data_IF_690095591752
#
_entry.id   IF_690095591752
#
_cell.length_a   1.000
_cell.length_b   1.000
_cell.length_c   1.000
_cell.angle_alpha   90.00
_cell.angle_beta   90.00
_cell.angle_gamma   90.00
#
_symmetry.space_group_name_H-M   'P 1'
#
loop_
_entity.id
_entity.type
_entity.pdbx_description
1 polymer ?
#
# COMPACT_ATOMS: atom_id res chain seq x y z
N UNK A 1 21.38 -9.50 33.35
CA UNK A 1 20.65 -8.67 32.44
C UNK A 1 20.41 -9.40 31.06
N UNK A 2 20.83 -10.48 31.33
CA UNK A 2 20.36 -10.91 29.89
C UNK A 2 19.52 -12.10 30.27
N UNK A 3 18.99 -12.60 31.23
CA UNK A 3 17.81 -13.53 32.08
C UNK A 3 16.58 -12.76 32.11
N UNK A 4 16.61 -11.49 31.99
CA UNK A 4 15.77 -10.60 31.99
C UNK A 4 14.97 -10.34 30.82
N UNK A 5 15.72 -10.41 30.02
CA UNK A 5 15.72 -10.42 28.47
C UNK A 5 14.95 -11.36 27.61
N UNK A 6 15.20 -12.62 28.04
CA UNK A 6 14.70 -14.13 27.63
C UNK A 6 13.42 -14.34 28.08
N UNK A 7 13.28 -13.95 29.27
CA UNK A 7 11.49 -13.95 30.12
C UNK A 7 10.27 -13.23 29.37
N UNK A 8 11.18 -11.89 28.85
CA UNK A 8 10.33 -10.83 28.00
C UNK A 8 10.01 -11.38 26.64
N UNK A 9 11.12 -11.92 25.95
CA UNK A 9 11.02 -12.78 24.90
C UNK A 9 9.60 -13.51 24.53
N UNK A 10 9.83 -14.40 25.67
CA UNK A 10 8.79 -15.54 25.67
C UNK A 10 7.46 -15.18 25.83
N UNK A 11 7.35 -14.41 26.68
CA UNK A 11 5.69 -13.94 26.56
C UNK A 11 4.80 -13.03 25.76
N UNK A 12 6.29 -12.26 24.90
CA UNK A 12 5.46 -11.56 23.39
C UNK A 12 5.71 -12.94 21.97
N UNK A 13 5.86 -13.63 22.35
CA UNK A 13 6.40 -14.49 21.49
C UNK A 13 5.58 -14.85 20.40
N UNK A 14 4.55 -14.98 20.37
CA UNK A 14 3.13 -15.26 19.27
C UNK A 14 2.32 -13.88 18.73
N UNK A 15 3.19 -12.81 19.91
CA UNK A 15 2.44 -11.81 18.72
C UNK A 15 3.66 -11.11 17.69
N UNK A 16 4.71 -11.47 17.87
CA UNK A 16 6.03 -11.01 16.98
C UNK A 16 5.77 -11.97 16.00
N UNK A 17 5.16 -13.45 16.34
CA UNK A 17 5.58 -14.42 14.90
C UNK A 17 4.10 -14.36 14.71
N UNK A 18 3.10 -13.72 14.74
CA UNK A 18 1.81 -13.30 14.33
C UNK A 18 2.44 -12.18 13.17
N UNK A 19 2.79 -11.02 13.52
CA UNK A 19 3.03 -10.25 12.88
C UNK A 19 4.12 -10.22 12.06
N UNK A 20 4.99 -11.28 12.12
CA UNK A 20 6.17 -11.80 11.34
C UNK A 20 5.43 -12.54 10.01
N UNK A 21 4.14 -13.33 10.36
CA UNK A 21 3.75 -13.93 8.74
C UNK A 21 2.93 -12.97 8.26
N UNK A 22 2.27 -12.04 8.74
CA UNK A 22 1.41 -10.90 8.17
C UNK A 22 2.24 -10.71 6.72
N UNK A 23 3.26 -10.57 6.56
CA UNK A 23 3.98 -9.76 4.89
C UNK A 23 4.10 -11.26 4.06
N UNK A 24 3.64 -12.44 4.79
CA UNK A 24 4.17 -13.93 4.50
C UNK A 24 2.40 -14.19 3.40
N UNK A 25 1.79 -13.93 4.30
CA UNK A 25 0.13 -13.81 4.16
C UNK A 25 -0.84 -12.84 2.87
N UNK A 26 -0.03 -11.92 2.39
CA UNK A 26 -0.24 -11.03 1.70
C UNK A 26 0.05 -11.77 0.54
N UNK A 27 0.75 -12.55 0.23
CA UNK A 27 0.89 -13.78 -0.83
C UNK A 27 0.08 -14.52 -1.23
N UNK A 28 0.24 -15.33 0.38
CA UNK A 28 -0.61 -16.55 0.32
C UNK A 28 -2.46 -15.96 0.03
N UNK A 29 -2.77 -15.14 0.62
CA UNK A 29 -4.30 -14.34 -0.03
C UNK A 29 -4.56 -13.84 1.00
N UNK A 30 -5.83 -12.85 0.83
CA UNK A 30 -6.90 -12.40 1.62
C UNK A 30 -7.46 -13.18 2.43
N UNK A 31 -7.73 -14.63 2.69
CA UNK A 31 -7.90 -15.32 3.84
C UNK A 31 -7.01 -15.28 4.92
N UNK A 32 -5.90 -15.80 4.71
CA UNK A 32 -5.10 -16.11 5.77
C UNK A 32 -4.92 -14.51 6.05
N UNK A 33 -4.41 -13.58 5.69
CA UNK A 33 -4.32 -11.85 6.09
C UNK A 33 -5.71 -11.91 6.99
N UNK A 34 -6.29 -12.04 6.76
CA UNK A 34 -7.66 -11.90 7.96
C UNK A 34 -7.40 -12.83 8.76
N UNK A 35 -7.62 -13.91 8.84
CA UNK A 35 -7.16 -15.24 9.81
C UNK A 35 -6.17 -13.99 11.07
N UNK A 36 -5.03 -14.08 10.43
CA UNK A 36 -4.05 -13.51 10.89
C UNK A 36 -4.21 -12.24 12.24
N UNK A 37 -5.00 -11.50 11.24
CA UNK A 37 -5.05 -9.78 11.88
C UNK A 37 -6.37 -10.10 12.91
N UNK A 38 -7.01 -11.03 12.52
CA UNK A 38 -7.81 -11.28 13.80
C UNK A 38 -7.09 -12.34 15.22
N UNK A 39 -6.41 -12.91 14.79
CA UNK A 39 -5.68 -14.13 15.86
C UNK A 39 -4.76 -12.79 16.79
N UNK A 40 -4.21 -11.95 16.16
CA UNK A 40 -3.48 -10.78 16.52
C UNK A 40 -3.97 -9.64 17.32
N UNK A 41 -5.07 -9.02 16.74
CA UNK A 41 -6.18 -8.80 17.83
C UNK A 41 -6.60 -9.45 18.46
N UNK A 42 -6.89 -10.57 19.20
CA UNK A 42 -6.79 -11.04 20.15
C UNK A 42 -5.82 -11.37 20.80
N UNK A 43 -4.83 -12.12 20.68
CA UNK A 43 -3.59 -11.56 21.32
C UNK A 43 -2.91 -10.37 22.07
N UNK A 44 -3.40 -9.55 21.49
CA UNK A 44 -2.61 -8.25 21.55
C UNK A 44 -4.02 -7.90 23.00
N UNK A 45 -5.50 -7.84 22.64
CA UNK A 45 -6.09 -7.35 23.74
C UNK A 45 -5.88 -7.95 25.19
N UNK A 46 -5.61 -9.30 24.81
CA UNK A 46 -5.21 -10.33 25.75
C UNK A 46 -4.19 -10.00 26.60
N UNK A 47 -2.90 -9.19 26.27
CA UNK A 47 -2.19 -8.89 26.87
C UNK A 47 -2.43 -7.59 27.41
N UNK A 48 -2.77 -6.62 27.22
CA UNK A 48 -3.33 -5.66 27.49
C UNK A 48 -4.22 -5.88 28.71
N UNK A 49 -5.12 -7.21 29.30
CA UNK A 49 -5.87 -7.42 29.78
C UNK A 49 -4.62 -8.13 31.54
N UNK A 50 -3.51 -8.76 30.82
CA UNK A 50 -2.55 -9.24 31.61
C UNK A 50 -1.61 -7.93 32.22
N UNK A 51 -2.22 -6.59 31.57
CA UNK A 51 -0.82 -5.70 32.15
C UNK A 51 0.57 -6.27 31.64
N UNK A 52 0.47 -6.70 30.49
CA UNK A 52 1.23 -6.84 29.79
C UNK A 52 2.05 -5.72 28.50
N UNK A 53 0.84 -4.83 28.35
CA UNK A 53 1.14 -3.98 27.31
C UNK A 53 0.57 -2.58 28.41
N UNK A 54 1.35 -1.75 28.37
CA UNK A 54 0.83 -0.95 29.43
C UNK A 54 -0.03 0.44 28.14
N UNK A 55 -1.66 0.91 28.33
CA UNK A 55 -2.06 1.53 27.92
C UNK A 55 -1.50 3.05 27.67
N UNK A 56 -1.14 3.07 29.04
CA UNK A 56 -0.28 4.61 29.27
C UNK A 56 0.44 4.65 27.69
N UNK A 57 1.35 4.19 27.33
CA UNK A 57 2.23 4.12 26.78
C UNK A 57 1.72 4.45 25.55
N UNK A 58 1.04 3.86 24.70
CA UNK A 58 -0.03 4.13 23.68
C UNK A 58 -1.17 4.96 24.05
N UNK A 59 -1.57 5.57 24.87
CA UNK A 59 -2.56 6.65 25.29
C UNK A 59 -3.31 7.67 23.97
N UNK A 60 -1.64 7.87 23.25
CA UNK A 60 -2.49 9.22 21.84
C UNK A 60 -3.16 8.10 20.96
N UNK A 61 -2.23 6.87 20.48
CA UNK A 61 -2.79 6.24 19.42
C UNK A 61 -4.68 5.45 19.84
N UNK A 62 -4.56 5.55 21.38
CA UNK A 62 -6.14 4.80 21.56
C UNK A 62 -7.07 6.32 21.61
N UNK A 63 -6.44 7.48 22.05
CA UNK A 63 -7.24 8.16 21.82
C UNK A 63 -7.58 8.85 20.27
N UNK A 64 -6.83 8.89 19.09
CA UNK A 64 -6.98 8.45 18.11
C UNK A 64 -7.83 7.36 17.19
N UNK A 65 -7.69 6.05 17.84
CA UNK A 65 -8.63 5.23 17.57
C UNK A 65 -9.73 5.73 18.30
N UNK A 66 -10.62 6.14 19.24
CA UNK A 66 -11.67 5.79 20.28
C UNK A 66 -12.43 7.65 18.96
N UNK A 67 -11.65 8.62 18.69
CA UNK A 67 -11.91 10.01 17.33
C UNK A 67 -12.54 8.79 16.27
N UNK A 68 -11.80 8.11 16.17
CA UNK A 68 -11.89 7.40 14.71
C UNK A 68 -13.18 6.39 14.88
N UNK A 69 -13.74 5.92 16.12
CA UNK A 69 -14.44 4.71 16.04
C UNK A 69 -15.93 5.37 16.05
N UNK A 70 -15.93 7.26 16.89
CA UNK A 70 -17.38 7.97 17.11
C UNK A 70 -17.29 8.41 15.41
N UNK A 71 -16.55 8.40 14.74
CA UNK A 71 -16.74 8.97 13.47
C UNK A 71 -17.45 7.74 12.85
N UNK A 72 -16.81 6.69 12.59
CA UNK A 72 -17.54 5.34 11.90
C UNK A 72 -18.16 4.86 12.15
N UNK A 73 -19.45 5.21 13.69
CA UNK A 73 -20.24 4.62 14.24
C UNK A 73 -21.27 5.63 13.27
N UNK A 74 -20.90 6.88 13.63
CA UNK A 74 -21.91 7.55 13.17
C UNK A 74 -22.30 7.59 11.19
N UNK A 75 -21.03 7.37 10.92
CA UNK A 75 -20.88 7.36 9.39
C UNK A 75 -22.01 5.78 9.42
N UNK A 76 -21.82 4.42 10.42
CA UNK A 76 -22.60 3.26 9.61
C UNK A 76 -24.21 3.70 10.37
N UNK A 77 -24.75 4.01 11.38
CA UNK A 77 -25.94 4.83 11.54
C UNK A 77 -26.71 4.89 10.19
N UNK A 78 -25.85 6.00 9.73
CA UNK A 78 -26.41 6.96 8.31
C UNK A 78 -26.19 6.64 7.07
N UNK A 79 -25.43 5.16 6.94
CA UNK A 79 -25.27 4.28 5.98
C UNK A 79 -26.17 3.67 4.99
N UNK A 80 -25.98 3.77 3.84
CA UNK A 80 -26.98 3.42 3.05
C UNK A 80 -27.30 1.64 3.12
N UNK A 81 -26.03 1.62 3.72
CA UNK A 81 -25.64 -0.24 3.27
C UNK A 81 -25.76 -0.02 5.11
N UNK A 82 -26.13 -0.53 5.96
CA UNK A 82 -25.92 -1.08 7.04
C UNK A 82 -24.59 -2.19 7.41
N UNK A 83 -25.14 -3.50 6.64
CA UNK A 83 -24.17 -4.76 6.82
C UNK A 83 -22.90 -4.63 5.96
N UNK A 84 -22.87 -3.97 4.75
CA UNK A 84 -21.57 -3.62 4.37
C UNK A 84 -20.51 -2.58 5.25
N UNK A 85 -21.42 -1.74 5.75
CA UNK A 85 -20.63 -0.72 6.45
C UNK A 85 -20.35 -1.56 8.06
N UNK A 86 -21.03 -2.24 8.64
CA UNK A 86 -20.44 -2.87 9.88
C UNK A 86 -19.37 -3.93 10.13
N UNK A 87 -19.58 -5.02 8.24
CA UNK A 87 -18.42 -5.38 8.08
C UNK A 87 -17.01 -5.12 8.18
N UNK A 88 -17.17 -3.46 7.23
CA UNK A 88 -15.86 -2.53 7.03
C UNK A 88 -15.56 -2.05 8.44
N UNK A 89 -16.29 -1.96 9.14
CA UNK A 89 -15.81 -1.44 10.61
C UNK A 89 -15.27 -2.14 11.43
N UNK A 90 -16.00 -3.66 11.46
CA UNK A 90 -14.89 -4.87 12.15
C UNK A 90 -13.71 -5.03 11.59
N UNK A 91 -13.64 -4.73 10.15
CA UNK A 91 -12.16 -4.99 9.74
C UNK A 91 -10.99 -3.91 10.16
N UNK A 92 -11.84 -2.56 10.15
CA UNK A 92 -10.60 -1.61 10.45
C UNK A 92 -10.28 -1.67 12.25
N UNK A 93 -11.13 -2.11 13.13
CA UNK A 93 -10.62 -2.47 13.84
C UNK A 93 -9.53 -3.48 14.24
N UNK A 94 -9.76 -4.94 13.62
CA UNK A 94 -8.50 -5.39 13.68
C UNK A 94 -7.66 -4.89 12.70
N UNK A 95 -7.44 -4.02 11.84
CA UNK A 95 -6.62 -3.53 11.50
C UNK A 95 -5.51 -2.80 12.16
N UNK A 96 -6.51 -2.08 12.94
CA UNK A 96 -6.00 -0.87 13.80
C UNK A 96 -5.17 -2.07 15.11
N UNK A 97 -5.88 -2.96 15.32
CA UNK A 97 -4.60 -3.36 16.65
C UNK A 97 -3.89 -3.89 15.78
N UNK A 98 -3.69 -4.48 14.57
CA UNK A 98 -2.27 -4.89 13.61
C UNK A 98 -1.35 -3.78 13.96
N UNK A 99 -1.77 -2.30 13.52
CA UNK A 99 -1.15 -1.41 13.46
C UNK A 99 -0.64 -1.18 14.71
N UNK A 100 -1.04 -1.10 16.05
CA UNK A 100 -0.91 -0.81 17.26
C UNK A 100 0.23 -2.18 17.46
N UNK A 101 -0.15 -3.39 16.89
CA UNK A 101 1.09 -4.82 17.54
C UNK A 101 2.14 -4.76 16.97
N UNK A 102 2.45 -3.69 15.62
CA UNK A 102 3.40 -4.02 14.63
C UNK A 102 4.09 -2.59 15.74
N UNK A 103 3.38 -1.68 15.94
CA UNK A 103 4.12 -0.39 16.74
C UNK A 103 4.85 -0.62 17.84
N UNK A 104 3.90 -1.86 18.73
CA UNK A 104 4.66 -2.47 19.97
C UNK A 104 5.47 -3.77 19.70
N UNK A 105 5.68 -4.09 18.73
CA UNK A 105 6.66 -4.87 18.57
C UNK A 105 7.83 -4.33 18.25
N UNK A 106 7.92 -2.95 17.50
CA UNK A 106 9.03 -2.18 17.13
C UNK A 106 9.79 -1.14 18.47
N UNK A 107 8.77 -1.51 19.65
CA UNK A 107 9.71 -0.88 20.20
C UNK A 107 9.67 -1.66 21.12
N UNK A 108 9.51 -2.65 21.35
CA UNK A 108 9.72 -3.85 22.83
C UNK A 108 10.67 -4.18 22.66
N UNK A 109 10.55 -5.45 20.91
CA UNK A 109 11.23 -6.20 20.89
C UNK A 109 12.68 -6.05 19.86
N UNK A 110 13.44 -6.64 20.76
CA UNK A 110 15.09 -6.42 20.52
C UNK A 110 15.14 -7.32 18.53
N UNK A 111 15.82 -5.97 17.74
CA UNK A 111 16.31 -6.77 16.52
C UNK A 111 14.52 -6.93 15.87
N UNK A 112 13.54 -6.43 15.94
CA UNK A 112 12.65 -7.34 15.24
C UNK A 112 12.51 -5.98 13.92
N UNK A 113 13.11 -4.89 13.93
CA UNK A 113 13.00 -3.83 12.97
C UNK A 113 13.68 -4.67 11.73
N UNK A 114 15.11 -5.42 12.12
CA UNK A 114 15.88 -6.04 11.26
C UNK A 114 15.07 -7.34 10.62
N UNK A 115 14.88 -7.99 11.40
CA UNK A 115 14.15 -9.62 10.65
C UNK A 115 12.79 -9.07 10.62
N UNK A 116 11.89 -8.20 10.53
CA UNK A 116 10.71 -7.79 9.65
C UNK A 116 11.16 -7.29 8.24
N UNK A 117 12.20 -6.30 8.48
CA UNK A 117 12.75 -5.85 6.90
C UNK A 117 13.38 -7.00 6.25
N UNK A 118 13.99 -7.74 6.66
CA UNK A 118 14.62 -9.06 6.10
C UNK A 118 12.99 -9.82 5.58
N UNK A 119 12.39 -10.00 6.28
CA UNK A 119 11.14 -10.89 5.65
C UNK A 119 10.47 -9.88 4.82
N UNK A 120 10.47 -8.94 4.76
CA UNK A 120 9.71 -8.30 3.77
C UNK A 120 10.60 -8.21 2.58
N UNK A 121 12.17 -7.95 2.35
CA UNK A 121 13.37 -8.08 1.78
C UNK A 121 12.85 -9.47 0.84
N UNK A 122 12.98 -10.91 1.58
CA UNK A 122 13.14 -12.20 0.79
C UNK A 122 11.91 -12.00 0.03
N UNK A 123 10.87 -11.72 0.45
CA UNK A 123 9.73 -11.58 -0.10
C UNK A 123 9.26 -10.83 -1.34
N UNK A 124 9.86 -9.44 -1.22
CA UNK A 124 9.82 -8.68 -2.33
C UNK A 124 10.84 -9.47 -3.63
N UNK A 125 11.93 -10.16 -3.39
CA UNK A 125 12.72 -10.22 -3.94
C UNK A 125 12.63 -11.30 -4.40
N UNK A 126 11.63 -12.51 -3.65
CA UNK A 126 11.00 -14.31 -4.41
C UNK A 126 9.84 -13.22 -5.60
N UNK A 127 8.81 -11.98 -5.35
CA UNK A 127 8.10 -11.62 -6.51
C UNK A 127 8.24 -10.95 -7.55
N UNK A 128 9.92 -10.59 -7.29
CA UNK A 128 11.03 -9.87 -8.16
C UNK A 128 11.45 -11.27 -9.30
N UNK A 129 11.72 -12.21 -8.65
CA UNK A 129 12.44 -13.24 -9.36
C UNK A 129 10.96 -14.38 -10.21
N UNK A 130 10.45 -14.76 -9.63
CA UNK A 130 8.92 -15.20 -10.00
C UNK A 130 8.32 -14.31 -10.99
N UNK A 131 8.17 -13.19 -10.85
CA UNK A 131 7.78 -12.19 -12.37
C UNK A 131 8.44 -12.49 -13.29
N UNK A 132 10.01 -12.46 -13.07
CA UNK A 132 10.95 -12.46 -13.99
C UNK A 132 11.25 -13.49 -14.57
N UNK A 133 11.09 -14.65 -14.07
CA UNK A 133 10.57 -16.20 -14.69
C UNK A 133 9.00 -16.38 -15.57
N UNK A 134 8.01 -15.58 -15.24
CA UNK A 134 6.77 -15.36 -15.76
C UNK A 134 7.00 -14.85 -17.22
N UNK A 135 7.79 -13.61 -17.13
CA UNK A 135 8.47 -12.78 -18.19
C UNK A 135 9.05 -13.54 -19.08
N UNK A 136 9.80 -14.57 -19.05
CA UNK A 136 10.84 -15.26 -19.54
C UNK A 136 10.08 -16.41 -20.28
N UNK A 137 9.62 -17.24 -19.68
CA UNK A 137 8.78 -18.53 -20.15
C UNK A 137 6.83 -18.75 -19.98
N UNK A 138 6.96 -17.60 -19.92
CA UNK A 138 5.26 -17.35 -19.97
C UNK A 138 4.43 -17.92 -18.94
N UNK A 139 4.69 -18.56 -17.88
CA UNK A 139 4.38 -19.58 -16.69
C UNK A 139 5.54 -19.17 -15.67
N UNK A 140 4.60 -18.51 -14.52
CA UNK A 140 5.46 -18.35 -13.24
C UNK A 140 5.71 -19.73 -12.21
N UNK A 141 6.72 -19.78 -11.42
CA UNK A 141 7.15 -20.68 -10.81
C UNK A 141 5.77 -21.81 -9.95
N UNK A 142 4.81 -21.34 -10.19
CA UNK A 142 3.73 -21.97 -9.43
C UNK A 142 2.54 -22.65 -10.87
N UNK A 143 2.98 -22.14 -12.04
CA UNK A 143 2.54 -22.84 -13.04
C UNK A 143 1.13 -21.69 -13.68
N UNK A 144 1.20 -20.67 -12.78
CA UNK A 144 0.16 -19.55 -13.45
C UNK A 144 0.79 -18.46 -15.08
N UNK A 145 -0.25 -19.07 -15.84
CA UNK A 145 0.02 -17.90 -17.30
C UNK A 145 -0.10 -16.94 -16.90
N UNK A 146 0.39 -15.77 -18.50
CA UNK A 146 0.31 -14.38 -18.17
C UNK A 146 -1.39 -13.74 -18.44
N UNK A 147 -1.85 -13.01 -17.52
CA UNK A 147 -3.50 -12.99 -17.24
C UNK A 147 -3.63 -11.78 -17.96
N UNK A 148 -4.67 -11.15 -18.27
CA UNK A 148 -5.53 -10.19 -18.79
C UNK A 148 -5.80 -10.58 -20.23
N UNK A 149 -6.92 -9.41 -21.16
CA UNK A 149 -6.75 -9.53 -22.69
C UNK A 149 -5.52 -9.17 -23.30
N UNK A 150 -4.79 -10.46 -24.22
CA UNK A 150 -3.83 -10.73 -24.97
C UNK A 150 -2.56 -10.98 -23.81
N UNK A 151 -3.01 -11.43 -22.59
CA UNK A 151 -1.41 -11.95 -22.04
C UNK A 151 -0.74 -10.89 -21.39
N UNK A 152 -1.26 -10.11 -21.28
CA UNK A 152 -0.74 -8.39 -21.08
C UNK A 152 0.05 -8.05 -19.25
N UNK A 153 -0.27 -8.96 -18.64
CA UNK A 153 -0.17 -8.58 -16.63
C UNK A 153 0.41 -9.98 -16.70
N UNK A 154 2.07 -9.51 -15.76
CA UNK A 154 2.51 -10.63 -15.16
C UNK A 154 1.89 -10.39 -13.58
N UNK A 155 1.43 -11.78 -13.42
CA UNK A 155 0.81 -11.48 -12.07
C UNK A 155 1.78 -12.34 -10.69
N UNK A 156 2.73 -13.06 -11.70
CA UNK A 156 3.94 -13.65 -10.35
C UNK A 156 2.51 -14.47 -9.76
N UNK A 157 3.26 -14.85 -7.95
CA UNK A 157 2.55 -16.07 -7.61
C UNK A 157 1.34 -15.36 -6.96
N UNK A 158 0.67 -14.35 -7.62
CA UNK A 158 -0.68 -14.07 -6.87
C UNK A 158 -1.95 -14.61 -7.96
N UNK A 159 -1.29 -15.49 -8.57
CA UNK A 159 -2.52 -16.62 -10.15
C UNK A 159 -3.57 -15.32 -11.06
N UNK A 160 -4.50 -15.08 -10.40
CA UNK A 160 -5.42 -14.59 -11.53
C UNK A 160 -5.46 -13.47 -11.23
N UNK A 161 -4.65 -12.74 -10.09
CA UNK A 161 -4.56 -11.37 -9.16
C UNK A 161 -3.52 -10.54 -10.18
N UNK A 162 -4.05 -9.42 -11.14
CA UNK A 162 -2.43 -8.36 -11.74
C UNK A 162 -2.14 -7.25 -10.29
N UNK A 163 -1.65 -7.98 -9.46
CA UNK A 163 -0.74 -7.28 -8.17
C UNK A 163 0.23 -7.01 -8.26
N UNK A 164 1.33 -7.67 -8.55
CA UNK A 164 2.46 -8.15 -8.64
C UNK A 164 3.41 -7.05 -8.44
N UNK A 165 3.06 -6.01 -9.37
CA UNK A 165 3.92 -4.63 -9.37
C UNK A 165 3.25 -3.97 -8.55
N UNK A 166 2.04 -3.83 -7.69
CA UNK A 166 1.62 -2.90 -6.54
C UNK A 166 2.73 -3.84 -5.24
N UNK A 167 2.54 -5.14 -5.19
CA UNK A 167 3.19 -5.67 -4.19
C UNK A 167 4.47 -5.17 -3.80
N UNK A 168 5.57 -5.32 -5.45
CA UNK A 168 6.70 -5.22 -5.35
C UNK A 168 6.93 -3.25 -5.10
N UNK A 169 6.19 -2.62 -5.64
CA UNK A 169 6.21 -1.31 -5.59
C UNK A 169 5.81 -1.10 -3.97
N UNK A 170 4.71 -1.15 -3.35
CA UNK A 170 4.66 -1.10 -1.70
C UNK A 170 5.65 -1.34 -0.96
N UNK A 171 5.83 -2.67 -0.71
CA UNK A 171 7.00 -2.62 0.04
C UNK A 171 8.62 -2.63 -0.07
N UNK A 172 8.54 -2.13 -1.57
CA UNK A 172 10.52 -2.38 -2.05
C UNK A 172 11.13 -1.66 -0.90
N UNK A 173 11.10 0.06 -0.57
CA UNK A 173 11.72 0.82 0.10
C UNK A 173 11.68 0.44 1.73
N UNK A 174 10.19 -0.19 2.24
CA UNK A 174 10.70 -0.77 3.31
C UNK A 174 11.94 -2.25 3.63
N UNK A 175 11.28 -3.09 2.57
CA UNK A 175 12.75 -3.76 2.50
C UNK A 175 14.21 -3.02 2.13
N UNK A 176 14.25 -1.66 1.47
CA UNK A 176 15.94 -1.22 1.63
C UNK A 176 16.24 -1.26 3.18
N UNK A 177 15.33 -0.50 4.15
CA UNK A 177 16.25 -0.65 5.35
C UNK A 177 16.46 -2.03 5.89
N UNK A 178 16.33 -3.01 5.53
CA UNK A 178 17.22 -4.35 6.03
C UNK A 178 18.35 -3.98 5.45
N UNK A 179 18.43 -3.97 3.65
CA UNK A 179 19.82 -3.50 2.86
C UNK A 179 21.04 -2.65 3.87
N UNK A 180 20.23 -1.71 4.48
CA UNK A 180 21.20 0.06 4.73
C UNK A 180 21.78 -0.80 6.21
N UNK A 181 20.76 -1.40 6.73
CA UNK A 181 21.08 -1.79 8.10
C UNK A 181 22.07 -3.01 8.45
N UNK A 182 22.31 -3.43 7.50
CA UNK A 182 23.26 -4.56 7.13
C UNK A 182 24.82 -3.57 6.07
N UNK A 183 24.69 -2.66 6.21
CA UNK A 183 25.66 -2.10 5.36
C UNK A 183 25.94 -2.57 3.83
N UNK A 184 24.68 -2.46 2.97
CA UNK A 184 25.31 -2.93 1.77
C UNK A 184 25.70 -1.75 0.88
N UNK A 185 26.47 -2.21 0.03
CA UNK A 185 27.13 -0.78 -0.89
C UNK A 185 26.34 0.18 -1.96
N UNK A 186 26.39 1.12 -1.61
CA UNK A 186 25.33 2.20 -2.25
C UNK A 186 25.74 1.78 -3.59
N UNK A 187 26.42 1.28 -4.24
CA UNK A 187 26.19 0.88 -5.58
C UNK A 187 25.32 -0.14 -6.16
N UNK A 188 25.48 -1.42 -4.94
CA UNK A 188 24.41 -2.16 -5.16
C UNK A 188 23.20 -1.66 -4.60
N UNK A 189 23.04 -0.87 -3.45
CA UNK A 189 21.54 -0.48 -3.13
C UNK A 189 20.91 -0.06 -4.50
N UNK A 190 21.36 0.58 -5.02
CA UNK A 190 20.92 1.69 -6.70
C UNK A 190 20.85 0.88 -7.81
N UNK A 191 21.63 -0.26 -7.97
CA UNK A 191 20.97 -1.54 -8.99
C UNK A 191 20.37 -2.24 -8.64
N UNK A 192 20.21 -2.39 -7.60
CA UNK A 192 18.45 -2.84 -7.22
C UNK A 192 17.55 -2.40 -7.34
N UNK A 193 17.67 -0.74 -7.25
CA UNK A 193 16.25 0.17 -7.21
C UNK A 193 15.96 -0.06 -8.83
N UNK A 194 16.88 0.17 -9.61
CA UNK A 194 17.02 0.54 -11.22
C UNK A 194 16.30 -0.94 -11.84
N UNK A 195 16.60 -2.23 -11.16
CA UNK A 195 16.41 -3.49 -11.90
C UNK A 195 14.65 -3.04 -11.32
N UNK A 196 14.49 -3.08 -10.31
CA UNK A 196 12.98 -3.14 -9.57
C UNK A 196 11.98 -2.44 -10.60
N UNK A 197 12.64 -0.68 -10.83
CA UNK A 197 11.52 0.01 -12.08
C UNK A 197 11.49 -0.73 -13.07
N UNK A 198 12.31 -1.60 -14.11
CA UNK A 198 11.95 -2.03 -15.09
C UNK A 198 10.95 -3.39 -14.21
N UNK A 199 11.39 -4.31 -13.27
CA UNK A 199 10.34 -5.20 -13.37
C UNK A 199 8.70 -4.74 -12.74
N UNK A 200 9.03 -3.52 -12.05
CA UNK A 200 7.85 -3.24 -11.75
C UNK A 200 6.79 -3.03 -13.37
N UNK A 201 7.77 -2.28 -13.87
CA UNK A 201 7.35 -1.64 -15.54
C UNK A 201 6.52 -2.83 -16.07
N UNK A 202 7.02 -3.83 -15.92
CA UNK A 202 6.56 -5.19 -16.62
C UNK A 202 5.30 -6.18 -16.50
N UNK A 203 5.25 -5.88 -15.34
CA UNK A 203 4.01 -5.83 -14.86
C UNK A 203 2.34 -5.70 -15.67
N UNK A 204 3.00 -4.77 -15.97
CA UNK A 204 2.15 -3.76 -16.48
C UNK A 204 0.56 -3.49 -15.71
N UNK A 205 1.36 -2.95 -14.32
CA UNK A 205 0.45 -2.23 -13.78
C UNK A 205 1.18 -0.65 -13.86
N UNK A 206 0.16 0.27 -14.88
CA UNK A 206 0.71 1.56 -14.87
C UNK A 206 0.30 2.22 -13.33
N UNK A 207 -0.04 2.48 -12.43
CA UNK A 207 0.17 2.89 -11.31
C UNK A 207 0.75 2.26 -10.51
N UNK A 208 1.26 1.50 -10.58
CA UNK A 208 2.75 0.82 -9.73
C UNK A 208 3.40 1.20 -10.21
N UNK A 209 3.83 1.40 -11.29
CA UNK A 209 4.97 1.99 -12.48
C UNK A 209 4.95 3.28 -11.96
N UNK A 210 3.86 4.17 -11.82
CA UNK A 210 4.13 5.84 -11.64
C UNK A 210 4.33 6.15 -10.67
N UNK A 211 3.85 5.35 -9.83
CA UNK A 211 4.20 5.79 -8.12
C UNK A 211 5.75 5.28 -7.78
N UNK A 212 6.16 4.08 -8.42
CA UNK A 212 7.36 3.84 -7.73
C UNK A 212 8.26 4.42 -8.23
N UNK A 213 8.62 4.42 -9.66
CA UNK A 213 9.30 5.44 -10.21
C UNK A 213 9.17 7.20 -9.65
N UNK A 214 8.09 7.66 -9.17
CA UNK A 214 8.17 8.92 -8.38
C UNK A 214 8.83 8.51 -7.19
N UNK A 215 8.73 7.76 -6.60
CA UNK A 215 9.32 7.17 -5.44
C UNK A 215 10.65 6.99 -5.49
N UNK A 216 11.12 6.04 -6.24
CA UNK A 216 12.57 6.42 -6.92
C UNK A 216 13.57 7.83 -7.35
N UNK A 217 12.62 8.10 -7.99
CA UNK A 217 12.92 9.53 -8.36
C UNK A 217 13.64 10.54 -6.73
N UNK A 218 12.34 10.71 -5.80
CA UNK A 218 12.05 11.58 -4.70
C UNK A 218 13.68 10.62 -4.26
N UNK A 219 13.75 9.30 -3.63
CA UNK A 219 14.85 9.13 -3.47
C UNK A 219 16.52 9.45 -4.11
N UNK A 220 16.18 9.31 -5.30
CA UNK A 220 17.56 9.94 -5.85
C UNK A 220 17.69 11.16 -5.66
N UNK A 221 16.53 12.21 -5.73
CA UNK A 221 17.30 13.74 -5.22
C UNK A 221 17.59 13.82 -3.67
N UNK A 222 16.82 13.19 -2.90
CA UNK A 222 17.77 13.22 -1.81
C UNK A 222 18.45 12.39 -1.24
N UNK A 223 19.28 11.58 -1.78
CA UNK A 223 19.72 10.33 -1.15
C UNK A 223 21.46 11.22 -1.35
N UNK A 224 22.01 11.02 -0.46
CA UNK A 224 23.46 11.60 -0.41
C UNK A 224 24.44 11.04 -1.52
N UNK A 225 24.49 11.57 -2.60
CA UNK A 225 25.05 11.54 -3.59
C UNK A 225 25.93 13.15 -4.40
N UNK A 226 26.91 12.86 -4.88
CA UNK A 226 27.26 14.29 -5.63
C UNK A 226 25.88 14.92 -6.92
N UNK A 227 25.89 15.68 -6.81
CA UNK A 227 24.56 16.27 -7.95
C UNK A 227 24.66 16.22 -9.71
N UNK A 228 25.64 15.58 -9.91
CA UNK A 228 26.35 15.24 -11.35
C UNK A 228 25.99 13.86 -11.27
N UNK A 229 25.95 13.07 -10.50
CA UNK A 229 26.00 11.51 -10.45
C UNK A 229 24.82 11.14 -10.39
N UNK A 230 23.43 12.13 -9.62
CA UNK A 230 22.29 11.98 -9.33
C UNK A 230 21.97 11.99 -11.12
N UNK A 231 22.54 13.29 -11.63
CA UNK A 231 21.82 13.88 -12.88
C UNK A 231 22.34 12.74 -14.08
N UNK A 232 23.37 11.78 -13.45
CA UNK A 232 23.64 11.00 -14.99
C UNK A 232 22.58 9.92 -14.81
N UNK A 233 22.92 9.23 -13.55
CA UNK A 233 21.62 8.26 -12.93
C UNK A 233 20.51 8.40 -13.27
N UNK A 234 19.79 9.63 -13.32
CA UNK A 234 18.17 9.93 -13.57
C UNK A 234 18.40 9.70 -15.57
N UNK A 235 19.13 10.28 -15.76
CA UNK A 235 19.25 11.00 -17.24
C UNK A 235 19.66 9.43 -17.74
N UNK A 236 20.44 8.32 -17.84
CA UNK A 236 20.46 7.42 -18.21
C UNK A 236 19.08 6.04 -17.50
N UNK A 237 18.76 6.19 -16.84
CA UNK A 237 16.70 5.47 -15.79
C UNK A 237 16.43 6.13 -16.79
N UNK A 238 15.94 7.25 -17.11
CA UNK A 238 15.09 7.18 -17.84
C UNK A 238 15.08 7.60 -19.54
N UNK A 239 16.25 7.28 -20.00
CA UNK A 239 16.41 7.32 -21.16
C UNK A 239 16.15 5.68 -21.88
N UNK A 240 17.09 4.19 -20.64
CA UNK A 240 16.93 3.20 -20.62
C UNK A 240 15.48 2.75 -20.73
N UNK A 241 14.80 3.33 -19.98
CA UNK A 241 13.22 3.18 -19.47
C UNK A 241 12.33 3.49 -20.69
N UNK A 242 12.46 4.39 -21.71
CA UNK A 242 12.13 5.15 -22.73
C UNK A 242 12.59 4.18 -23.89
N UNK A 243 13.83 3.63 -23.67
CA UNK A 243 14.09 2.91 -24.84
C UNK A 243 13.23 1.49 -25.19
N UNK A 244 13.23 1.12 -23.42
CA UNK A 244 12.67 -0.45 -22.77
C UNK A 244 10.81 -0.51 -23.23
N UNK A 245 10.14 1.00 -23.42
CA UNK A 245 8.81 0.59 -23.61
C UNK A 245 8.87 0.36 -25.16
N UNK A 246 9.86 1.41 -25.64
CA UNK A 246 9.51 1.64 -26.89
C UNK A 246 9.72 0.18 -27.96
N UNK A 247 10.37 -0.35 -27.30
CA UNK A 247 11.28 -1.51 -28.18
C UNK A 247 9.95 -2.79 -28.17
N UNK A 248 9.15 -2.42 -26.78
CA UNK A 248 8.35 -3.90 -26.27
C UNK A 248 7.00 -3.29 -26.85
N UNK A 249 6.45 -3.67 -27.84
CA UNK A 249 4.82 -3.71 -28.63
C UNK A 249 3.99 -3.49 -27.57
N UNK A 250 4.02 -4.42 -26.61
CA UNK A 250 2.51 -4.52 -25.47
C UNK A 250 3.07 -3.58 -24.55
N UNK A 251 4.45 -3.10 -24.20
CA UNK A 251 4.79 -2.14 -23.00
C UNK A 251 4.03 -0.72 -23.68
N UNK A 252 4.54 0.01 -25.10
CA UNK A 252 4.13 0.99 -25.72
C UNK A 252 2.78 0.73 -25.83
N UNK A 253 2.12 -0.25 -26.61
CA UNK A 253 0.69 -0.42 -26.39
C UNK A 253 -0.20 0.29 -25.39
N UNK A 254 0.29 -0.46 -24.00
CA UNK A 254 -0.10 -0.13 -22.78
C UNK A 254 0.45 1.13 -21.51
N UNK A 255 1.33 1.73 -22.06
CA UNK A 255 2.05 2.90 -21.68
C UNK A 255 1.68 4.22 -22.22
N UNK A 256 1.93 3.91 -23.91
CA UNK A 256 1.98 5.16 -24.70
C UNK A 256 0.27 5.36 -25.34
N UNK A 257 -0.01 3.91 -26.22
CA UNK A 257 -0.96 4.46 -27.09
C UNK A 257 -2.53 4.21 -26.37
N UNK A 258 -2.45 3.70 -25.71
CA UNK A 258 -3.96 3.01 -25.07
C UNK A 258 -4.31 4.77 -24.45
N UNK A 259 -3.83 5.11 -23.04
CA UNK A 259 -3.53 6.53 -22.04
C UNK A 259 -3.80 7.73 -23.38
N UNK A 260 -3.66 7.72 -24.12
CA UNK A 260 -3.47 8.62 -25.60
C UNK A 260 -4.80 8.80 -25.87
N UNK A 261 -5.24 7.59 -26.45
CA UNK A 261 -6.53 7.09 -27.11
C UNK A 261 -7.65 7.22 -26.08
N UNK A 262 -7.87 7.10 -24.86
CA UNK A 262 -9.12 7.24 -23.90
C UNK A 262 -8.56 8.44 -23.12
N UNK A 263 -7.53 9.59 -23.44
CA UNK A 263 -7.56 10.27 -22.28
C UNK A 263 -8.34 10.94 -22.16
N UNK A 264 -9.73 11.32 -22.99
CA UNK A 264 -10.80 12.42 -22.75
C UNK A 264 -12.14 11.29 -22.01
N UNK A 265 -12.36 9.80 -22.48
CA UNK A 265 -13.68 9.65 -22.10
C UNK A 265 -13.13 8.01 -21.71
N UNK A 266 -13.30 7.56 -20.61
CA UNK A 266 -13.33 6.39 -20.64
C UNK A 266 -14.14 5.60 -19.51
N UNK A 267 -13.80 3.93 -19.07
CA UNK A 267 -14.34 3.82 -17.52
C UNK A 267 -14.67 4.25 -16.48
N UNK A 268 -13.42 4.93 -15.82
CA UNK A 268 -13.05 5.18 -15.00
C UNK A 268 -13.70 6.44 -14.38
N UNK A 269 -13.68 7.63 -15.75
CA UNK A 269 -14.53 8.45 -15.54
C UNK A 269 -16.25 8.19 -15.48
N UNK A 270 -16.62 7.37 -15.88
CA UNK A 270 -17.85 7.07 -14.86
C UNK A 270 -18.23 6.77 -14.16
N UNK A 271 -16.93 5.80 -13.40
CA UNK A 271 -16.82 5.63 -11.65
C UNK A 271 -16.54 6.85 -11.24
N UNK A 272 -15.62 7.80 -11.24
CA UNK A 272 -15.36 9.08 -10.88
C UNK A 272 -16.37 10.44 -10.87
N UNK A 273 -17.50 10.08 -11.82
CA UNK A 273 -18.69 11.11 -11.91
C UNK A 273 -19.84 9.99 -11.08
N UNK A 274 -19.93 8.91 -10.87
CA UNK A 274 -20.97 8.53 -10.11
C UNK A 274 -20.60 8.50 -8.55
N UNK A 275 -19.33 8.45 -8.47
CA UNK A 275 -18.85 9.31 -7.04
C UNK A 275 -19.32 10.14 -6.31
N UNK A 276 -18.97 10.97 -7.41
CA UNK A 276 -19.15 12.71 -7.69
C UNK A 276 -20.40 12.69 -6.61
N UNK A 277 -21.74 12.03 -7.51
CA UNK A 277 -23.00 12.32 -7.45
C UNK A 277 -23.37 12.00 -6.49
N UNK A 278 -22.92 10.56 -5.62
CA UNK A 278 -23.15 10.03 -4.46
C UNK A 278 -22.77 11.15 -3.02
N UNK A 279 -21.19 11.65 -3.43
CA UNK A 279 -21.17 12.94 -2.56
C UNK A 279 -21.84 13.74 -2.55
N UNK A 280 -22.56 14.17 -3.92
CA UNK A 280 -23.52 15.33 -3.49
C UNK A 280 -24.51 15.21 -2.56
N UNK A 281 -24.61 13.91 -2.64
CA UNK A 281 -26.35 13.45 -1.52
C UNK A 281 -25.57 13.56 -0.24
N UNK A 282 -24.61 13.06 -0.20
CA UNK A 282 -23.84 12.70 1.45
C UNK A 282 -23.17 13.74 1.65
N UNK A 283 -23.29 14.72 1.56
CA UNK A 283 -21.94 15.55 1.50
C UNK A 283 -21.25 15.59 2.80
N UNK A 284 -21.98 15.19 4.05
CA UNK A 284 -21.38 15.40 5.59
C UNK A 284 -20.60 14.37 5.83
N UNK A 285 -21.20 13.28 6.30
CA UNK A 285 -20.85 11.88 6.82
C UNK A 285 -20.73 10.77 5.73
N UNK A 286 -20.85 10.82 4.17
CA UNK A 286 -21.09 9.90 3.25
C UNK A 286 -21.76 9.22 2.87
N UNK A 287 -22.06 8.09 2.29
CA UNK A 287 -22.93 7.08 1.84
C UNK A 287 -23.12 5.87 2.85
N UNK A 288 -21.64 5.53 3.34
CA UNK A 288 -21.54 4.97 4.28
C UNK A 288 -19.80 3.82 3.53
N UNK A 289 -19.28 3.35 4.81
CA UNK A 289 -17.63 2.85 4.40
C UNK A 289 -18.06 1.27 3.75
N UNK A 290 -17.61 0.88 2.51
CA UNK A 290 -17.38 0.29 1.34
C UNK A 290 -18.96 0.12 0.81
N UNK A 291 -19.72 1.19 0.27
CA UNK A 291 -20.77 1.04 0.16
C UNK A 291 -21.38 1.76 -1.33
N UNK A 292 -19.85 2.17 -2.38
CA UNK A 292 -19.91 2.58 -3.96
C UNK A 292 -20.47 1.60 -4.39
N UNK A 293 -20.05 0.21 -4.12
CA UNK A 293 -20.23 -0.93 -4.90
C UNK A 293 -21.86 -1.11 -5.22
N UNK A 294 -22.58 -0.64 -4.25
CA UNK A 294 -23.87 -0.72 -4.13
C UNK A 294 -25.04 0.50 -4.77
N UNK A 295 -24.40 1.47 -4.11
CA UNK A 295 -25.07 2.75 -4.30
C UNK A 295 -25.09 3.07 -5.84
N UNK A 296 -23.73 2.84 -6.69
CA UNK A 296 -23.66 3.12 -7.98
C UNK A 296 -24.38 2.61 -8.87
N UNK A 297 -25.32 1.85 -8.54
CA UNK A 297 -26.56 0.46 -9.29
C UNK A 297 -27.97 1.37 -8.97
N UNK A 298 -28.11 2.59 -7.90
CA UNK A 298 -29.57 3.29 -8.03
C UNK A 298 -29.76 3.96 -9.17
N UNK A 299 -30.57 3.75 -10.34
CA UNK A 299 -31.08 4.43 -11.54
C UNK A 299 -30.89 5.80 -11.20
N UNK A 300 -31.10 6.51 -10.16
CA UNK A 300 -30.71 7.92 -10.39
C UNK A 300 -29.34 8.70 -10.69
N UNK A 301 -28.37 7.68 -10.66
CA UNK A 301 -27.39 7.94 -11.44
C UNK A 301 -26.62 7.38 -12.94
N UNK A 302 -27.92 7.13 -13.61
CA UNK A 302 -27.84 6.53 -14.67
C UNK A 302 -27.76 7.36 -15.94
N UNK A 303 -27.98 8.85 -15.78
CA UNK A 303 -27.87 9.97 -16.60
C UNK A 303 -26.40 10.77 -16.30
N UNK A 304 -25.25 9.85 -16.13
CA UNK A 304 -23.99 10.71 -15.76
C UNK A 304 -23.23 11.24 -17.62
N UNK A 305 -22.75 12.64 -17.61
CA UNK A 305 -22.37 12.54 -18.62
C UNK A 305 -21.22 11.67 -19.14
N UNK A 306 -20.84 10.69 -19.57
CA UNK A 306 -20.47 10.06 -20.93
C UNK A 306 -20.57 8.83 -20.88
N UNK A 307 -20.14 8.42 -22.18
CA UNK A 307 -20.95 7.56 -23.52
C UNK A 307 -20.67 5.86 -22.22
N UNK A 308 -20.19 6.20 -21.13
CA UNK A 308 -19.59 4.72 -20.79
C UNK A 308 -20.61 4.72 -19.11
N UNK A 309 -21.58 5.36 -19.37
CA UNK A 309 -22.91 5.45 -18.24
C UNK A 309 -23.01 3.89 -17.87
N UNK A 310 -22.88 3.10 -18.29
CA UNK A 310 -23.57 1.66 -18.32
C UNK A 310 -22.21 0.77 -17.60
N UNK A 311 -21.10 1.38 -17.69
CA UNK A 311 -19.91 1.08 -16.49
C UNK A 311 -19.84 1.31 -15.34
N UNK A 312 -20.68 2.80 -14.94
CA UNK A 312 -20.78 3.40 -13.79
C UNK A 312 -20.26 2.58 -12.37
N UNK A 313 -20.71 1.36 -12.32
CA UNK A 313 -20.74 0.37 -11.16
C UNK A 313 -19.01 -0.92 -10.83
N UNK A 314 -18.62 -0.54 -10.28
CA UNK A 314 -17.63 -1.14 -9.85
C UNK A 314 -17.54 -1.93 -8.42
N UNK A 315 -16.26 -2.69 -8.04
CA UNK A 315 -16.15 -2.93 -6.48
C UNK A 315 -15.55 -1.41 -5.73
N UNK A 316 -15.30 -0.90 -6.42
CA UNK A 316 -14.78 0.50 -5.78
C UNK A 316 -14.43 1.45 -6.90
N UNK A 317 -14.07 3.22 -6.42
CA UNK A 317 -14.37 4.12 -8.04
C UNK A 317 -13.01 4.07 -8.88
N UNK A 318 -11.77 3.75 -8.19
CA UNK A 318 -10.42 3.17 -8.77
C UNK A 318 -9.64 4.61 -8.33
N UNK A 319 -10.63 5.29 -7.34
CA UNK A 319 -9.80 7.10 -6.97
C UNK A 319 -10.45 6.94 -5.08
N UNK A 320 -8.94 6.69 -4.55
CA UNK A 320 -9.49 6.37 -3.13
C UNK A 320 -9.68 8.51 -2.46
N UNK A 321 -9.32 9.15 -3.75
CA UNK A 321 -10.07 10.17 -3.04
C UNK A 321 -11.64 10.27 -3.18
N UNK A 322 -12.12 10.08 -4.09
CA UNK A 322 -13.55 10.08 -4.35
C UNK A 322 -14.11 8.86 -3.75
N UNK A 323 -13.77 7.88 -3.39
CA UNK A 323 -13.67 6.96 -2.68
C UNK A 323 -14.26 7.30 -1.21
N UNK A 324 -13.29 7.51 -0.09
CA UNK A 324 -13.42 8.32 0.82
C UNK A 324 -14.52 9.76 0.75
N UNK A 325 -14.50 10.44 -0.28
CA UNK A 325 -15.04 11.42 -0.25
C UNK A 325 -16.42 10.97 -0.83
N UNK A 326 -17.15 9.91 -1.16
CA UNK A 326 -18.38 9.29 -1.38
C UNK A 326 -18.93 8.71 -0.29
N UNK A 327 -18.23 7.87 0.10
CA UNK A 327 -18.47 7.04 1.60
C UNK A 327 -18.55 7.57 2.55
N UNK A 328 -17.42 8.44 2.52
CA UNK A 328 -17.18 9.05 3.93
C UNK A 328 -17.49 10.46 4.81
N UNK A 329 -18.11 11.36 3.24
CA UNK A 329 -18.24 12.24 3.01
C UNK A 329 -16.69 13.82 3.43
N UNK A 330 -17.25 14.99 3.94
CA UNK A 330 -16.26 15.80 3.89
C UNK A 330 -15.40 15.52 5.07
N UNK A 331 -16.03 15.41 6.07
CA UNK A 331 -15.64 15.13 7.49
C UNK A 331 -14.60 13.84 7.00
N UNK A 332 -15.01 12.77 6.86
CA UNK A 332 -14.19 11.38 6.34
C UNK A 332 -12.73 11.97 5.64
N UNK A 333 -13.13 12.83 4.79
CA UNK A 333 -11.74 13.22 3.68
C UNK A 333 -11.09 13.98 4.73
N UNK A 334 -11.16 15.05 5.95
CA UNK A 334 -10.48 15.97 6.12
C UNK A 334 -10.12 15.05 7.04
N UNK A 335 -10.51 14.47 7.58
CA UNK A 335 -9.84 13.02 8.33
C UNK A 335 -8.54 12.61 7.84
N UNK A 336 -8.64 12.43 6.74
CA UNK A 336 -7.79 11.05 6.35
C UNK A 336 -6.56 12.43 5.80
N UNK A 337 -6.81 13.71 4.98
CA UNK A 337 -6.14 14.40 4.64
C UNK A 337 -4.95 14.70 6.11
N UNK A 338 -5.44 15.28 7.44
CA UNK A 338 -5.00 15.66 8.39
C UNK A 338 -3.91 14.60 9.09
N UNK A 339 -4.50 13.05 8.81
CA UNK A 339 -3.60 12.31 9.51
C UNK A 339 -2.17 12.30 8.34
N UNK A 340 -2.65 12.28 6.79
CA UNK A 340 -1.43 12.23 6.30
C UNK A 340 -0.56 13.28 5.60
N UNK A 341 -1.02 14.43 5.75
CA UNK A 341 -0.19 15.53 6.57
C UNK A 341 0.60 15.66 7.47
N UNK A 342 -0.01 15.14 8.58
CA UNK A 342 0.88 14.40 10.03
C UNK A 342 1.83 13.88 10.08
N UNK A 343 1.75 12.56 8.85
CA UNK A 343 2.88 11.86 8.88
C UNK A 343 3.40 12.47 7.54
N UNK A 344 3.54 12.64 7.08
CA UNK A 344 4.31 13.85 5.83
C UNK A 344 4.96 14.56 6.84
N UNK A 345 4.61 15.54 7.09
CA UNK A 345 5.16 17.04 7.98
C UNK A 345 6.49 15.93 8.68
N UNK A 346 6.03 14.89 9.79
CA UNK A 346 7.07 14.30 10.48
C UNK A 346 7.81 13.41 9.97
N UNK A 347 7.75 12.83 8.85
CA UNK A 347 8.62 12.34 8.30
C UNK A 347 9.77 13.40 7.62
N UNK A 348 9.24 14.54 6.97
CA UNK A 348 10.15 15.88 6.75
C UNK A 348 10.85 16.02 7.60
N UNK A 349 10.26 16.89 9.50
CA UNK A 349 11.03 17.14 10.17
C UNK A 349 12.18 15.70 10.67
N UNK A 350 11.96 14.86 10.66
CA UNK A 350 12.45 13.85 11.29
C UNK A 350 14.21 13.70 10.29
N UNK A 351 13.53 13.87 8.64
CA UNK A 351 14.59 14.11 8.05
C UNK A 351 15.89 14.52 8.06
N UNK A 352 15.29 16.55 8.14
CA UNK A 352 16.01 17.25 8.37
C UNK A 352 17.28 17.52 9.66
N UNK A 353 16.18 16.76 10.65
CA UNK A 353 16.69 16.81 12.15
C UNK A 353 17.93 15.88 12.98
N UNK A 354 17.43 14.41 12.25
CA UNK A 354 18.49 13.61 13.00
C UNK A 354 18.95 12.98 11.32
N UNK A 355 20.20 13.34 11.10
CA UNK A 355 21.33 13.21 9.84
C UNK A 355 21.53 11.42 10.22
N UNK A 356 21.71 10.82 11.53
CA UNK A 356 21.87 9.31 11.36
C UNK A 356 20.99 8.70 10.42
N UNK A 357 19.67 8.70 11.23
CA UNK A 357 18.17 7.66 10.49
C UNK A 357 17.68 8.32 8.78
N UNK A 358 18.63 9.67 8.59
CA UNK A 358 17.86 10.25 7.85
C UNK A 358 17.77 9.48 6.42
N UNK A 359 18.91 8.18 5.54
CA UNK A 359 18.61 7.26 4.94
C UNK A 359 17.31 6.26 5.33
N UNK A 360 17.26 5.90 6.25
CA UNK A 360 16.06 5.22 7.15
C UNK A 360 14.81 6.17 6.76
N UNK A 361 14.44 7.09 7.26
CA UNK A 361 13.33 7.67 7.02
C UNK A 361 13.23 8.52 5.28
N UNK A 362 14.10 8.30 4.63
CA UNK A 362 13.78 8.43 3.72
C UNK A 362 12.90 7.32 2.43
N UNK A 363 14.06 6.13 2.90
CA UNK A 363 13.42 5.27 2.71
C UNK A 363 11.37 4.96 3.28
N UNK A 364 11.11 5.10 4.23
CA UNK A 364 10.32 5.43 5.08
C UNK A 364 9.11 6.68 3.91
N UNK A 365 9.52 7.71 3.75
CA UNK A 365 9.23 8.62 2.84
C UNK A 365 8.54 8.24 1.19
N UNK A 366 9.49 7.26 0.75
CA UNK A 366 9.46 6.95 -0.29
C UNK A 366 8.12 5.61 -0.52
N UNK A 367 8.55 4.79 0.86
CA UNK A 367 7.09 4.28 0.84
C UNK A 367 6.27 4.64 1.24
N UNK A 368 5.46 5.72 2.11
CA UNK A 368 4.97 6.19 1.92
C UNK A 368 3.88 7.19 1.13
N UNK A 369 5.01 7.86 0.34
CA UNK A 369 4.24 8.20 -1.28
C UNK A 369 3.81 7.52 -2.09
N UNK A 370 3.97 5.80 -2.26
CA UNK A 370 3.20 4.96 -2.77
C UNK A 370 2.06 4.69 -2.57
N UNK A 371 1.54 5.14 -0.97
CA UNK A 371 0.31 4.41 -0.45
C UNK A 371 -0.84 5.58 -0.93
N UNK A 372 -0.53 6.66 -1.29
CA UNK A 372 -1.22 7.28 -2.32
C UNK A 372 -1.79 7.21 -3.38
N UNK A 373 -2.17 5.95 -3.55
CA UNK A 373 -2.03 5.53 -4.93
C UNK A 373 -4.09 5.61 -5.47
#
# INVERSE_FOLDING_TARGET
MVYYNFKKHKEFFYLDLIVYLIPISIILGNLIINILSVICFFIYITLIFKGKIFYKNYKNYFNVFYALMIFFLINLVLSSNFQMSLVSLLGFVRYYFLFLAILFCLNEIKDFKNIFSKIIFILVLFVTIDVSIQHIFSIDLFGNEIIGSHGRRLSGPFGDEGVAGSFISKLFFLSCIYLYSNNIGKKLLFSIIIISIFVVILTNERSASIMFFTAALIFFIFCNLKFWKKFILLLLTVLSLATFINTNSNLKSHFVDIPLKYFKDNHHKAHYLTSYEIFKENKIFGSGIKTFRYSCGDEKYENIKTKYASYRCATHPHNIYLEILSETGIFGMFIFITINLYILISLIVNFFKDKSLSQEILFLFCSFFILFR
#
